data_IF_002750469909
#
_entry.id   IF_002750469909
#
_cell.length_a   1.000
_cell.length_b   1.000
_cell.length_c   1.000
_cell.angle_alpha   90.00
_cell.angle_beta   90.00
_cell.angle_gamma   90.00
#
_symmetry.space_group_name_H-M   'P 1'
#
loop_
_entity.id
_entity.type
_entity.pdbx_description
1 polymer ?
#
# COMPACT_ATOMS: atom_id res chain seq x y z
N UNK A 1 -8.36 3.99 2.51
CA UNK A 1 -7.61 2.91 2.71
C UNK A 1 -6.04 2.74 3.58
N UNK A 2 -6.05 2.51 4.88
CA UNK A 2 -4.93 2.05 5.56
C UNK A 2 -4.36 1.04 5.55
N UNK A 3 -2.95 1.05 4.99
CA UNK A 3 -1.69 0.19 5.03
C UNK A 3 -1.03 0.59 6.25
N UNK A 4 -0.31 -0.48 6.72
CA UNK A 4 0.57 -0.50 7.39
C UNK A 4 2.01 -1.37 6.38
N UNK A 5 2.97 0.20 5.93
CA UNK A 5 4.25 0.41 5.11
C UNK A 5 5.31 0.16 5.97
N UNK A 6 6.21 -0.46 5.83
CA UNK A 6 7.38 -0.91 6.77
C UNK A 6 8.86 -1.19 5.20
N UNK A 7 9.92 -1.02 6.11
CA UNK A 7 11.60 -0.80 6.14
C UNK A 7 11.80 0.19 4.93
N UNK A 8 11.83 1.29 5.38
CA UNK A 8 12.57 2.26 5.60
C UNK A 8 14.47 2.26 5.63
N UNK A 9 15.23 2.18 4.82
CA UNK A 9 16.39 1.80 5.71
C UNK A 9 17.22 3.80 5.13
N UNK A 10 16.56 3.86 6.26
CA UNK A 10 17.31 5.52 6.67
C UNK A 10 18.26 5.19 7.90
N UNK A 11 19.62 4.71 7.50
CA UNK A 11 20.94 5.27 8.12
C UNK A 11 21.12 4.25 9.50
N UNK A 12 20.21 3.69 10.26
CA UNK A 12 21.27 3.15 11.53
C UNK A 12 19.91 1.96 11.59
N UNK A 13 20.04 0.89 11.51
CA UNK A 13 19.48 -0.59 11.99
C UNK A 13 18.40 -0.29 13.02
N UNK A 14 17.08 0.60 12.44
CA UNK A 14 16.18 0.13 13.05
C UNK A 14 14.53 -0.15 11.94
N UNK A 15 13.45 -0.69 11.66
CA UNK A 15 12.82 -1.02 10.94
C UNK A 15 11.36 -0.19 11.78
N UNK A 16 11.21 1.20 11.17
CA UNK A 16 10.13 2.06 11.31
C UNK A 16 8.49 1.76 10.83
N UNK A 17 7.54 0.72 11.56
CA UNK A 17 6.34 0.68 11.55
C UNK A 17 5.66 1.95 11.03
N UNK A 18 5.00 2.38 9.86
CA UNK A 18 4.42 3.46 9.15
C UNK A 18 2.88 2.96 9.52
N UNK A 19 1.54 3.89 9.62
CA UNK A 19 0.67 3.16 9.05
C UNK A 19 0.33 4.26 7.96
N UNK A 20 -0.20 4.29 7.05
CA UNK A 20 -0.23 5.14 5.91
C UNK A 20 -1.90 5.16 5.47
N UNK A 21 -2.45 6.06 4.82
CA UNK A 21 -3.76 6.04 4.96
C UNK A 21 -3.85 6.81 3.30
N UNK A 22 -4.38 5.73 2.28
CA UNK A 22 -4.35 6.52 1.27
C UNK A 22 -5.42 6.89 0.93
N UNK A 23 -5.95 7.83 0.25
CA UNK A 23 -6.85 8.63 0.06
C UNK A 23 -7.47 8.20 -1.34
N UNK A 24 -8.62 7.64 -1.77
CA UNK A 24 -9.22 7.80 -3.22
C UNK A 24 -9.46 8.81 -3.94
N UNK A 25 -8.62 9.09 -4.86
CA UNK A 25 -8.82 10.06 -5.98
C UNK A 25 -9.59 9.71 -7.12
N UNK A 26 -10.86 9.99 -7.48
CA UNK A 26 -11.53 9.88 -8.68
C UNK A 26 -10.70 9.98 -9.62
N UNK A 27 -10.63 9.31 -10.97
CA UNK A 27 -9.67 9.46 -11.68
C UNK A 27 -8.09 9.16 -11.63
N UNK A 28 -7.68 9.22 -10.56
CA UNK A 28 -6.43 8.74 -10.37
C UNK A 28 -6.34 7.04 -10.52
N UNK A 29 -4.95 6.48 -11.15
CA UNK A 29 -4.82 5.15 -10.63
C UNK A 29 -4.42 5.23 -9.74
N UNK A 30 -4.24 4.01 -9.03
CA UNK A 30 -3.88 3.92 -7.44
C UNK A 30 -1.86 3.28 -8.15
N UNK A 31 -1.57 3.22 -8.99
CA UNK A 31 -0.02 3.19 -9.42
C UNK A 31 1.35 2.54 -8.73
N UNK A 32 0.75 1.27 -8.37
CA UNK A 32 1.56 0.78 -7.01
C UNK A 32 1.73 -0.27 -8.00
N UNK A 33 3.55 -0.75 -7.88
CA UNK A 33 3.94 -2.05 -8.91
C UNK A 33 4.05 -2.48 -7.56
N UNK A 34 3.64 -4.13 -7.46
CA UNK A 34 4.07 -4.86 -5.94
C UNK A 34 4.69 -6.13 -6.64
N UNK A 35 6.27 -6.50 -6.13
CA UNK A 35 6.64 -7.62 -6.20
C UNK A 35 6.17 -8.84 -4.59
N UNK A 36 6.68 -10.54 -5.05
CA UNK A 36 6.61 -10.97 -4.14
C UNK A 36 7.38 -11.35 -3.97
N UNK A 37 8.48 -11.50 -2.60
CA UNK A 37 9.16 -12.52 -2.55
C UNK A 37 9.38 -13.30 -0.90
N UNK A 38 9.36 -14.62 -0.90
CA UNK A 38 9.58 -14.83 0.78
C UNK A 38 8.48 -14.80 1.48
N UNK A 39 7.10 -14.61 0.80
CA UNK A 39 6.24 -14.43 2.25
C UNK A 39 6.26 -12.94 2.08
N UNK A 40 6.67 -12.16 1.75
CA UNK A 40 7.16 -10.49 2.05
C UNK A 40 6.23 -9.89 0.46
N UNK A 41 5.96 -8.53 1.09
CA UNK A 41 5.38 -7.95 -0.74
C UNK A 41 6.05 -6.26 -0.48
N UNK A 42 6.69 -6.56 -1.84
CA UNK A 42 7.78 -5.43 -0.99
C UNK A 42 6.87 -4.45 -2.99
N UNK A 43 7.15 -3.39 -2.60
CA UNK A 43 6.89 -1.85 -3.36
C UNK A 43 8.02 -1.92 -4.37
N UNK A 44 7.76 -2.51 -5.30
CA UNK A 44 8.85 -2.34 -6.68
C UNK A 44 8.89 -1.18 -7.40
N UNK A 45 7.72 -0.69 -7.75
CA UNK A 45 7.55 0.90 -8.70
C UNK A 45 6.43 1.21 -8.10
N UNK A 46 6.39 2.92 -8.22
CA UNK A 46 5.43 3.60 -8.05
C UNK A 46 5.62 4.87 -8.97
N UNK A 47 4.19 5.09 -9.96
CA UNK A 47 4.03 5.89 -10.93
C UNK A 47 4.06 7.27 -9.84
N UNK A 48 4.50 8.36 -10.65
CA UNK A 48 4.66 9.50 -9.96
C UNK A 48 3.20 10.17 -10.10
N UNK A 49 2.31 9.66 -10.81
CA UNK A 49 0.88 10.37 -11.01
C UNK A 49 -0.15 9.52 -10.31
N UNK A 50 0.17 8.70 -9.53
CA UNK A 50 -0.55 7.97 -9.00
C UNK A 50 -0.92 8.39 -7.31
N UNK A 51 -2.30 8.11 -6.79
CA UNK A 51 -2.73 8.20 -5.11
C UNK A 51 -1.14 7.99 -4.53
N UNK A 52 -0.79 6.42 -4.75
CA UNK A 52 0.72 6.25 -3.90
C UNK A 52 1.63 7.17 -3.54
N UNK A 53 1.94 7.87 -4.68
CA UNK A 53 3.30 8.41 -4.99
C UNK A 53 3.77 9.42 -3.92
N UNK A 54 2.96 10.10 -3.23
CA UNK A 54 3.42 10.71 -2.01
C UNK A 54 3.53 9.95 -0.86
N UNK A 55 2.62 9.26 -0.47
CA UNK A 55 2.91 7.80 0.53
C UNK A 55 3.43 6.48 0.49
N UNK A 56 3.83 6.04 -0.60
CA UNK A 56 4.87 4.96 -0.66
C UNK A 56 5.98 5.51 -1.82
N UNK A 57 6.95 4.64 -1.02
CA UNK A 57 8.22 4.57 -2.19
C UNK A 57 8.27 3.23 -2.67
N UNK A 58 9.13 3.12 -3.33
CA UNK A 58 10.05 1.82 -3.89
C UNK A 58 11.05 1.19 -2.76
N UNK A 59 10.81 -0.10 -2.95
CA UNK A 59 11.32 -0.60 -1.36
C UNK A 59 10.91 -0.66 -0.40
N UNK A 60 9.55 -0.33 -0.56
CA UNK A 60 8.48 -0.11 0.90
C UNK A 60 8.02 -2.10 0.77
N UNK A 61 7.98 -2.28 2.30
CA UNK A 61 7.32 -3.76 2.45
C UNK A 61 6.11 -3.50 2.92
N UNK A 62 4.96 -4.11 2.51
CA UNK A 62 3.45 -4.04 2.84
C UNK A 62 3.69 -5.09 3.60
N UNK A 63 2.72 -4.87 5.46
CA UNK A 63 3.12 -5.74 6.30
C UNK A 63 1.55 -6.16 6.11
N UNK A 64 0.41 -5.01 6.55
CA UNK A 64 -1.07 -5.22 6.55
C UNK A 64 -1.53 -4.62 5.63
N UNK A 65 -2.82 -4.82 5.18
CA UNK A 65 -3.88 -4.07 4.52
C UNK A 65 -4.78 -3.96 5.08
N UNK A 66 -5.69 -2.50 5.97
CA UNK A 66 -6.67 -2.18 6.87
C UNK A 66 -7.14 -3.25 7.64
N UNK A 67 -5.62 -3.57 8.25
CA UNK A 67 -5.40 -4.45 10.28
C UNK A 67 -5.56 -6.14 9.33
N UNK A 68 -5.66 -6.15 7.63
CA UNK A 68 -5.76 -7.92 7.63
C UNK A 68 -4.08 -8.02 6.85
N UNK A 69 -3.07 -9.07 7.55
CA UNK A 69 -1.57 -9.32 7.38
C UNK A 69 -1.57 -9.83 5.59
N UNK A 70 -0.76 -9.33 4.90
CA UNK A 70 -0.58 -9.65 3.70
C UNK A 70 0.83 -10.50 3.43
N UNK A 71 0.67 -11.67 3.04
CA UNK A 71 1.86 -12.29 2.61
C UNK A 71 2.25 -12.79 1.31
N UNK A 72 0.73 -12.20 0.42
CA UNK A 72 0.81 -12.84 -1.18
C UNK A 72 0.63 -11.56 -1.63
N UNK A 73 1.53 -10.98 -2.91
CA UNK A 73 1.10 -10.14 -4.10
C UNK A 73 -0.54 -10.07 -3.93
N UNK A 74 -1.26 -11.36 -4.48
CA UNK A 74 -2.69 -11.49 -4.64
C UNK A 74 -3.39 -10.90 -4.30
N UNK A 75 -3.42 -11.34 -2.76
CA UNK A 75 -4.17 -11.15 -1.10
C UNK A 75 -4.08 -9.58 -1.09
N UNK A 76 -2.91 -8.98 -0.98
CA UNK A 76 -2.38 -7.79 -0.99
C UNK A 76 -3.65 -6.89 -1.81
N UNK A 77 -3.28 -7.28 -3.17
CA UNK A 77 -4.44 -6.37 -4.25
C UNK A 77 -6.17 -6.49 -4.15
N UNK A 78 -6.17 -7.78 -3.63
CA UNK A 78 -7.56 -7.77 -3.30
C UNK A 78 -8.02 -7.53 -2.22
N UNK A 79 -7.11 -6.93 -1.31
CA UNK A 79 -7.75 -6.41 0.19
C UNK A 79 -7.69 -4.46 -0.51
N UNK A 80 -6.40 -3.91 -1.31
CA UNK A 80 -6.58 -3.28 -2.09
C UNK A 80 -8.03 -2.85 -2.33
N UNK A 81 -8.03 -3.35 -3.48
CA UNK A 81 -9.52 -3.43 -4.31
C UNK A 81 -10.89 -3.38 -3.50
N UNK A 82 -11.05 -4.24 -2.66
CA UNK A 82 -12.05 -4.28 -1.27
C UNK A 82 -11.86 -2.95 -1.00
N UNK A 83 -10.91 -2.64 -0.33
CA UNK A 83 -10.66 -0.95 -0.02
C UNK A 83 -10.86 -0.08 -0.15
N UNK A 84 -10.55 0.09 -1.59
CA UNK A 84 -11.30 1.14 -2.68
C UNK A 84 -12.47 1.14 -2.84
N UNK A 85 -13.16 -0.48 -3.41
CA UNK A 85 -14.68 -0.08 -3.21
C UNK A 85 -15.57 0.13 -2.25
N UNK A 86 -15.28 0.16 -0.98
CA UNK A 86 -15.94 0.36 0.59
C UNK A 86 -15.75 1.63 0.21
N UNK A 87 -14.70 2.42 0.03
CA UNK A 87 -14.34 4.24 -0.23
C UNK A 87 -15.39 4.76 -1.01
N UNK A 88 -15.75 3.91 -2.22
CA UNK A 88 -15.93 4.61 -3.29
C UNK A 88 -17.39 4.47 -3.02
N UNK A 89 -17.98 3.59 -2.13
CA UNK A 89 -19.72 3.30 -2.36
C UNK A 89 -19.72 4.18 -1.23
N UNK A 90 -19.17 4.89 0.35
CA UNK A 90 -19.60 5.57 1.61
C UNK A 90 -19.32 7.05 0.67
N UNK A 91 -19.17 7.34 -0.48
CA UNK A 91 -19.24 8.81 -0.78
C UNK A 91 -21.22 9.11 -0.92
N UNK A 92 -21.71 7.69 0.12
CA UNK A 92 -23.25 8.42 0.00
C UNK A 92 -23.95 8.21 1.34
N UNK A 93 -23.20 9.47 2.08
CA UNK A 93 -23.69 9.73 3.05
C UNK A 93 -24.62 11.12 3.69
#
# INVERSE_FOLDING_TARGET
MSCHCLENEHGFSRFDYLLVTIEFQKGKKFGLGMVHTENRVLVNKVDDDSMCSEVLKSLDRICDVEGIPVTDKELCKKQIVKGLKVVASTECE
#
